data_IF_178558208487
#
_entry.id   IF_178558208487
#
_cell.length_a   1.000
_cell.length_b   1.000
_cell.length_c   1.000
_cell.angle_alpha   90.00
_cell.angle_beta   90.00
_cell.angle_gamma   90.00
#
_symmetry.space_group_name_H-M   'P 1'
#
loop_
_entity.id
_entity.type
_entity.pdbx_description
1 polymer ?
#
# COMPACT_ATOMS: atom_id res chain seq x y z
N UNK A 1 3.13 -37.14 -30.96
CA UNK A 1 3.23 -35.61 -30.93
C UNK A 1 2.79 -35.99 -29.84
N UNK A 2 2.99 -36.32 -28.45
CA UNK A 2 2.38 -36.38 -26.98
C UNK A 2 3.08 -35.41 -26.44
N UNK A 3 4.35 -35.69 -26.49
CA UNK A 3 5.48 -34.70 -25.82
C UNK A 3 5.75 -32.99 -25.59
N UNK A 4 4.81 -32.36 -26.58
CA UNK A 4 5.60 -30.70 -26.87
C UNK A 4 4.49 -30.15 -25.95
N UNK A 5 3.54 -30.51 -25.07
CA UNK A 5 2.58 -29.76 -24.33
C UNK A 5 3.19 -29.47 -23.14
N UNK A 6 3.97 -30.26 -22.34
CA UNK A 6 5.07 -29.97 -21.36
C UNK A 6 6.62 -28.78 -20.96
N UNK A 7 6.53 -28.38 -22.30
CA UNK A 7 7.47 -27.45 -22.43
C UNK A 7 6.83 -25.98 -22.25
N UNK A 8 5.41 -25.70 -22.21
CA UNK A 8 5.24 -24.32 -22.24
C UNK A 8 4.15 -24.31 -20.70
N UNK A 9 5.11 -25.10 -19.53
CA UNK A 9 4.42 -24.85 -18.19
C UNK A 9 5.02 -23.83 -17.48
N UNK A 10 6.11 -22.87 -17.54
CA UNK A 10 6.04 -21.75 -16.70
C UNK A 10 5.11 -21.21 -16.45
N UNK A 11 4.83 -21.92 -15.47
CA UNK A 11 3.56 -21.26 -14.45
C UNK A 11 4.00 -20.01 -13.94
N UNK A 12 3.87 -18.86 -14.91
CA UNK A 12 4.00 -17.23 -14.32
C UNK A 12 2.96 -17.26 -12.97
N UNK A 13 3.26 -16.94 -11.72
CA UNK A 13 2.82 -16.74 -10.55
C UNK A 13 2.52 -14.84 -10.62
N UNK A 14 1.42 -14.66 -10.83
CA UNK A 14 1.08 -12.75 -11.28
C UNK A 14 0.74 -12.11 -9.80
N UNK A 15 0.98 -12.85 -8.96
CA UNK A 15 1.47 -12.40 -7.29
C UNK A 15 2.81 -11.89 -7.11
N UNK A 16 3.48 -12.97 -7.65
CA UNK A 16 4.83 -12.70 -7.26
C UNK A 16 5.87 -11.77 -8.25
N UNK A 17 5.05 -11.97 -9.33
CA UNK A 17 5.70 -11.04 -10.03
C UNK A 17 5.06 -9.42 -10.14
N UNK A 18 4.14 -9.35 -9.56
CA UNK A 18 3.06 -8.37 -9.10
C UNK A 18 4.34 -7.46 -7.72
N UNK A 19 4.63 -8.74 -6.67
CA UNK A 19 5.54 -8.08 -5.98
C UNK A 19 6.46 -7.55 -5.96
N UNK A 20 7.70 -8.13 -6.77
CA UNK A 20 8.70 -8.03 -7.18
C UNK A 20 9.02 -6.93 -7.81
N UNK A 21 7.99 -6.16 -8.91
CA UNK A 21 7.75 -5.31 -9.68
C UNK A 21 7.51 -4.29 -8.30
N UNK A 22 6.67 -3.98 -7.59
CA UNK A 22 6.61 -2.84 -6.57
C UNK A 22 7.52 -2.60 -5.86
N UNK A 23 7.91 -4.07 -5.76
CA UNK A 23 9.44 -3.87 -4.27
C UNK A 23 10.08 -3.10 -5.05
N UNK A 24 10.73 -3.35 -6.59
CA UNK A 24 11.63 -2.33 -7.00
C UNK A 24 11.36 -0.99 -7.09
N UNK A 25 9.99 -0.34 -7.89
CA UNK A 25 9.53 0.68 -8.20
C UNK A 25 8.63 1.69 -7.17
N UNK A 26 8.48 0.99 -6.18
CA UNK A 26 8.01 1.82 -5.03
C UNK A 26 9.32 2.27 -4.35
N UNK A 27 10.03 1.33 -4.29
CA UNK A 27 11.45 1.99 -3.74
C UNK A 27 12.04 3.41 -4.55
N UNK A 28 12.24 3.21 -5.50
CA UNK A 28 12.60 4.06 -6.41
C UNK A 28 11.64 5.58 -6.08
N UNK A 29 9.97 5.19 -6.21
CA UNK A 29 9.23 6.39 -6.10
C UNK A 29 9.69 7.04 -4.24
N UNK A 30 10.09 6.16 -3.32
CA UNK A 30 9.88 6.33 -2.22
C UNK A 30 11.44 7.37 -2.41
N UNK A 31 11.99 7.47 -2.85
CA UNK A 31 13.87 7.65 -3.30
C UNK A 31 13.42 9.25 -4.00
N UNK A 32 12.36 9.33 -4.90
CA UNK A 32 12.42 10.59 -5.86
C UNK A 32 11.48 11.12 -4.89
N UNK A 33 10.71 10.50 -3.93
CA UNK A 33 9.91 11.36 -2.79
C UNK A 33 11.07 12.22 -1.82
N UNK A 34 11.64 11.15 -1.37
CA UNK A 34 12.64 11.56 -0.26
C UNK A 34 13.67 12.95 -0.99
N UNK A 35 14.33 12.70 -2.12
CA UNK A 35 14.81 13.69 -3.08
C UNK A 35 14.10 15.05 -3.15
N UNK A 36 13.01 15.04 -3.68
CA UNK A 36 11.73 16.05 -3.56
C UNK A 36 11.50 16.90 -2.20
N UNK A 37 11.57 16.00 -1.30
CA UNK A 37 11.53 16.61 0.09
C UNK A 37 12.11 17.59 0.97
N UNK A 38 13.79 17.06 0.40
CA UNK A 38 14.75 17.47 0.97
C UNK A 38 15.24 18.27 -0.20
N UNK A 39 15.22 18.85 -1.73
CA UNK A 39 15.27 19.92 -2.36
C UNK A 39 14.44 20.64 -2.80
N UNK A 40 13.31 20.15 -3.32
CA UNK A 40 12.07 21.13 -3.82
C UNK A 40 12.15 20.68 -5.10
N UNK A 41 13.43 19.86 -5.90
CA UNK A 41 13.69 19.59 -7.29
C UNK A 41 13.18 18.25 -8.10
N UNK A 42 13.03 18.05 -8.71
CA UNK A 42 12.94 16.57 -9.55
C UNK A 42 11.07 16.42 -9.73
N UNK A 43 10.53 17.57 -9.16
CA UNK A 43 9.48 17.15 -9.25
C UNK A 43 8.39 16.38 -10.16
N UNK A 44 9.03 16.85 -11.82
CA UNK A 44 8.31 16.43 -12.91
C UNK A 44 8.54 14.95 -13.27
N UNK A 45 9.86 14.76 -12.94
CA UNK A 45 10.22 12.99 -12.83
C UNK A 45 9.52 12.52 -11.87
N UNK A 46 9.51 13.03 -10.22
CA UNK A 46 8.61 12.17 -9.57
C UNK A 46 7.25 12.05 -9.98
N UNK A 47 6.62 12.63 -10.46
CA UNK A 47 5.06 13.10 -10.37
C UNK A 47 4.80 11.75 -11.78
N UNK A 48 5.85 11.98 -12.91
CA UNK A 48 5.38 11.12 -13.89
C UNK A 48 5.61 9.53 -13.45
N UNK A 49 6.41 9.57 -13.07
CA UNK A 49 7.09 8.19 -12.42
C UNK A 49 5.87 7.59 -11.68
N UNK A 50 5.36 8.38 -10.39
CA UNK A 50 4.56 8.14 -9.94
C UNK A 50 2.97 7.71 -10.71
N UNK A 51 2.78 8.52 -11.45
CA UNK A 51 1.51 8.29 -12.59
C UNK A 51 1.31 7.08 -13.38
N UNK A 52 2.61 7.28 -14.56
CA UNK A 52 2.75 5.82 -14.73
C UNK A 52 2.78 4.59 -14.16
N UNK A 53 3.36 4.45 -12.75
CA UNK A 53 3.19 3.29 -11.85
C UNK A 53 1.96 3.15 -11.39
N UNK A 54 0.99 4.58 -11.43
CA UNK A 54 -0.23 3.79 -10.60
C UNK A 54 -0.93 3.31 -12.06
N UNK A 55 -0.87 3.88 -13.12
CA UNK A 55 -1.53 3.60 -14.80
C UNK A 55 -0.99 1.85 -14.72
N UNK A 56 0.01 1.55 -14.42
CA UNK A 56 0.11 0.38 -15.03
C UNK A 56 0.10 -0.68 -13.73
N UNK A 57 -0.02 -0.28 -12.64
CA UNK A 57 -0.57 -1.28 -11.97
C UNK A 57 -2.39 -1.12 -11.85
N UNK A 58 -2.64 -0.02 -11.94
CA UNK A 58 -4.04 -0.19 -12.50
C UNK A 58 -4.75 -1.22 -13.55
N UNK A 59 -4.06 -1.31 -14.27
CA UNK A 59 -4.06 -2.40 -15.64
C UNK A 59 -3.54 -3.59 -15.04
N UNK A 60 -2.55 -3.82 -14.56
CA UNK A 60 -1.94 -5.31 -13.98
C UNK A 60 -2.59 -5.91 -12.98
N UNK A 61 -3.96 -4.72 -12.07
CA UNK A 61 -4.36 -5.78 -11.19
C UNK A 61 -5.99 -5.78 -11.87
N UNK A 62 -6.23 -5.16 -12.87
CA UNK A 62 -7.52 -4.86 -13.74
C UNK A 62 -7.46 -6.36 -14.34
N UNK A 63 -6.14 -6.82 -14.91
CA UNK A 63 -6.31 -8.31 -16.06
C UNK A 63 -6.15 -9.19 -14.74
N UNK A 64 -5.16 -9.19 -13.66
CA UNK A 64 -4.67 -9.87 -12.50
C UNK A 64 -5.42 -9.71 -11.53
N UNK A 65 -6.86 -9.67 -11.07
CA UNK A 65 -7.38 -8.90 -10.03
C UNK A 65 -7.12 -9.99 -8.55
N UNK A 66 -6.83 -11.18 -8.75
CA UNK A 66 -6.09 -12.21 -7.86
C UNK A 66 -4.53 -12.13 -7.26
N UNK A 67 -3.97 -11.03 -8.06
CA UNK A 67 -2.58 -10.50 -7.64
C UNK A 67 -2.92 -9.76 -6.29
N UNK A 68 -3.93 -9.24 -6.04
CA UNK A 68 -3.86 -8.74 -4.56
C UNK A 68 -5.30 -9.08 -3.73
N UNK A 69 -5.29 -8.78 -2.74
CA UNK A 69 -7.00 -9.13 -1.59
C UNK A 69 -8.05 -8.50 -2.13
N UNK A 70 -7.67 -7.01 -2.51
CA UNK A 70 -8.93 -6.80 -2.34
C UNK A 70 -8.96 -5.51 -3.79
N UNK A 71 -8.87 -5.84 -4.95
CA UNK A 71 -8.75 -5.48 -6.03
C UNK A 71 -9.72 -4.22 -6.67
N UNK A 72 -11.04 -4.57 -6.04
CA UNK A 72 -11.69 -3.34 -5.89
C UNK A 72 -11.33 -2.39 -5.56
N UNK A 73 -10.80 -2.36 -3.56
CA UNK A 73 -10.25 -1.16 -3.04
C UNK A 73 -8.97 -0.35 -3.58
N UNK A 74 -8.07 -1.31 -4.59
CA UNK A 74 -6.92 -0.82 -4.29
C UNK A 74 -7.14 -0.02 -5.52
N UNK A 75 -8.00 -0.58 -6.73
CA UNK A 75 -8.49 0.31 -7.80
C UNK A 75 -9.27 1.46 -7.57
N UNK A 76 -10.33 1.36 -6.93
CA UNK A 76 -10.61 2.83 -6.37
C UNK A 76 -9.74 3.74 -5.85
N UNK A 77 -8.45 3.44 -5.03
CA UNK A 77 -7.46 3.79 -4.56
C UNK A 77 -6.74 4.74 -5.00
N UNK A 78 -6.09 3.58 -6.29
CA UNK A 78 -5.53 4.25 -8.02
C UNK A 78 -6.09 5.38 -8.91
N UNK A 79 -7.85 5.16 -8.61
CA UNK A 79 -8.45 6.56 -9.74
C UNK A 79 -7.87 7.04 -8.61
N UNK A 80 -8.97 7.36 -7.50
CA UNK A 80 -8.75 8.54 -6.80
C UNK A 80 -7.22 9.18 -6.67
N UNK A 81 -6.84 8.63 -6.23
CA UNK A 81 -5.02 8.97 -6.43
C UNK A 81 -4.46 9.35 -7.37
N UNK A 82 -4.89 9.26 -8.91
CA UNK A 82 -4.86 9.63 -10.02
C UNK A 82 -5.09 10.93 -10.39
N UNK A 83 -6.49 11.12 -9.86
CA UNK A 83 -7.39 12.23 -9.98
C UNK A 83 -6.64 13.27 -8.95
N UNK A 84 -6.44 12.95 -7.63
CA UNK A 84 -5.67 13.81 -7.00
C UNK A 84 -4.68 14.01 -7.29
N UNK A 85 -3.16 13.93 -8.09
CA UNK A 85 -1.82 14.39 -8.14
C UNK A 85 -2.18 14.92 -9.35
N UNK A 86 -3.61 15.05 -10.38
CA UNK A 86 -3.36 16.41 -11.24
C UNK A 86 -3.18 17.70 -10.25
N UNK A 87 -4.14 18.14 -9.10
CA UNK A 87 -3.65 19.18 -8.75
C UNK A 87 -2.16 19.67 -8.34
N UNK A 88 -1.23 18.81 -7.77
CA UNK A 88 0.10 19.50 -7.78
C UNK A 88 0.72 19.52 -9.28
N UNK A 89 0.12 18.99 -10.05
CA UNK A 89 0.86 18.98 -11.37
C UNK A 89 0.26 20.33 -12.35
N UNK A 90 -1.09 20.89 -11.74
CA UNK A 90 -1.16 22.05 -12.30
C UNK A 90 -1.32 23.34 -11.35
N UNK A 91 -0.95 22.84 -10.45
CA UNK A 91 -0.47 23.99 -9.58
C UNK A 91 0.91 24.06 -8.33
N UNK A 92 1.81 24.29 -8.96
CA UNK A 92 2.98 23.90 -8.34
C UNK A 92 3.33 24.48 -6.77
N UNK A 93 2.48 25.22 -6.71
CA UNK A 93 2.10 25.54 -5.44
C UNK A 93 1.73 24.42 -4.06
N UNK A 94 1.16 23.53 -4.80
CA UNK A 94 0.72 22.11 -3.80
C UNK A 94 2.01 20.72 -4.07
N UNK A 95 2.68 20.88 -4.63
CA UNK A 95 3.83 19.83 -4.74
C UNK A 95 3.98 18.78 -3.96
N UNK A 96 4.23 20.08 -2.97
CA UNK A 96 4.41 19.24 -1.71
C UNK A 96 3.38 18.84 -0.75
N UNK A 97 2.23 19.19 -1.41
CA UNK A 97 1.01 17.82 -1.24
C UNK A 97 1.12 16.87 -1.26
N UNK A 98 1.82 16.40 -2.55
CA UNK A 98 1.79 15.02 -2.99
C UNK A 98 2.81 14.54 -2.26
N UNK A 99 3.63 15.23 -2.32
CA UNK A 99 5.29 14.54 -1.52
C UNK A 99 4.75 13.90 -0.10
N UNK A 100 3.98 15.08 0.98
CA UNK A 100 3.79 14.59 1.74
C UNK A 100 2.98 13.26 1.74
N UNK A 101 1.59 13.58 0.75
CA UNK A 101 0.84 12.33 0.58
C UNK A 101 1.78 10.97 0.47
N UNK A 102 2.45 11.26 -0.28
CA UNK A 102 3.29 9.73 -1.01
C UNK A 102 4.44 9.40 0.16
N UNK A 103 5.04 10.08 1.47
CA UNK A 103 5.09 9.46 2.67
C UNK A 103 4.75 7.71 2.79
N UNK A 104 3.45 7.58 2.09
CA UNK A 104 2.68 6.68 3.29
C UNK A 104 3.19 5.00 2.67
N UNK A 105 3.67 5.67 1.30
CA UNK A 105 4.50 3.99 0.31
C UNK A 105 5.25 3.80 1.00
N UNK A 106 6.36 4.30 1.87
CA UNK A 106 7.28 3.87 2.42
C UNK A 106 6.33 2.52 3.24
N UNK A 107 5.09 2.71 3.64
CA UNK A 107 4.43 1.74 4.90
C UNK A 107 4.44 0.29 3.92
N UNK A 108 4.24 1.09 2.25
CA UNK A 108 3.73 0.11 0.93
C UNK A 108 4.45 -0.40 0.69
N UNK A 109 5.83 -0.15 0.48
CA UNK A 109 7.40 -0.71 0.14
C UNK A 109 7.22 -1.89 1.61
N UNK A 110 7.46 -1.62 2.90
CA UNK A 110 7.96 -2.20 3.80
C UNK A 110 6.37 -3.30 3.86
N UNK A 111 5.15 -3.17 3.57
CA UNK A 111 4.49 -3.95 3.73
C UNK A 111 4.89 -5.46 2.51
N UNK A 112 5.54 -5.17 1.11
CA UNK A 112 5.43 -5.93 0.67
C UNK A 112 6.91 -6.61 0.80
N UNK A 113 7.93 -5.63 1.21
CA UNK A 113 9.20 -6.44 1.69
C UNK A 113 8.89 -7.50 2.76
N UNK A 114 8.36 -7.02 3.86
CA UNK A 114 8.10 -7.99 4.28
C UNK A 114 7.35 -9.84 4.00
N UNK A 115 6.31 -9.35 2.73
CA UNK A 115 5.74 -10.39 2.28
C UNK A 115 6.44 -11.01 1.13
N UNK A 116 8.09 -10.67 0.87
CA UNK A 116 8.90 -11.16 -0.40
C UNK A 116 9.64 -11.81 0.87
N UNK A 117 10.63 -10.67 1.52
CA UNK A 117 11.79 -11.14 2.14
C UNK A 117 11.60 -11.43 3.60
N UNK A 118 10.68 -10.30 4.01
CA UNK A 118 10.18 -11.33 5.82
C UNK A 118 11.45 -10.60 6.73
N UNK A 119 11.56 -10.56 7.88
CA UNK A 119 12.58 -10.01 8.97
C UNK A 119 11.69 -9.36 9.80
N UNK A 120 12.60 -9.95 11.09
CA UNK A 120 12.12 -9.10 12.54
C UNK A 120 12.40 -7.40 12.43
N UNK A 121 13.10 -6.68 11.80
CA UNK A 121 13.18 -5.80 11.38
C UNK A 121 12.05 -4.76 10.73
N UNK A 122 12.30 -5.60 9.39
CA UNK A 122 11.05 -5.36 8.28
C UNK A 122 9.99 -5.31 9.02
N UNK A 123 9.47 -6.41 9.51
CA UNK A 123 8.36 -6.68 10.31
C UNK A 123 7.46 -5.10 11.30
N UNK A 124 8.70 -5.02 12.55
CA UNK A 124 8.88 -3.60 13.26
C UNK A 124 8.82 -2.52 13.02
N UNK A 125 9.26 -2.41 11.27
CA UNK A 125 9.29 -1.19 10.79
C UNK A 125 8.25 -1.00 10.16
N UNK A 126 7.36 -1.95 9.47
CA UNK A 126 6.17 -2.11 9.20
C UNK A 126 5.03 -1.15 9.59
N UNK A 127 5.13 -2.20 11.34
CA UNK A 127 4.17 -1.63 12.29
C UNK A 127 4.14 -0.24 12.79
N UNK A 128 5.61 0.21 12.87
CA UNK A 128 5.74 1.40 13.53
C UNK A 128 5.67 2.37 12.45
N UNK A 129 6.01 2.41 11.16
CA UNK A 129 5.13 3.18 10.11
C UNK A 129 3.57 2.98 9.92
N UNK A 130 3.26 1.84 9.98
CA UNK A 130 1.61 1.78 9.63
C UNK A 130 0.76 2.61 10.81
N UNK A 131 1.31 2.64 12.00
CA UNK A 131 0.89 3.73 13.26
C UNK A 131 0.68 4.77 12.76
N UNK A 132 2.48 5.33 12.73
CA UNK A 132 2.75 6.49 12.24
C UNK A 132 2.15 6.95 11.00
N UNK A 133 2.12 6.78 9.74
CA UNK A 133 2.05 7.37 8.64
C UNK A 133 0.40 6.85 7.75
N UNK A 134 -0.03 5.56 8.31
CA UNK A 134 -1.21 5.73 8.41
C UNK A 134 -2.74 5.93 8.93
N UNK A 135 -2.06 5.81 10.21
CA UNK A 135 -3.36 5.82 11.60
C UNK A 135 -3.21 7.72 12.29
N UNK A 136 -2.02 8.56 12.18
CA UNK A 136 -1.71 9.79 12.56
C UNK A 136 -1.41 10.80 11.56
N UNK A 137 -0.42 10.36 11.01
CA UNK A 137 -0.29 11.50 9.82
C UNK A 137 -1.28 11.29 8.57
N UNK A 138 -1.49 10.59 7.71
CA UNK A 138 -2.62 10.39 7.08
C UNK A 138 -4.12 11.29 7.42
N UNK A 139 -4.60 11.24 8.28
CA UNK A 139 -5.45 11.96 9.17
C UNK A 139 -5.83 13.14 9.20
N UNK A 140 -4.32 13.34 9.67
CA UNK A 140 -3.52 14.98 9.49
C UNK A 140 -3.73 15.67 8.70
N UNK A 141 -3.65 15.40 7.73
CA UNK A 141 -3.23 16.44 6.10
C UNK A 141 -4.87 16.75 6.07
N UNK A 142 -5.68 15.48 6.44
CA UNK A 142 -7.00 16.43 5.82
C UNK A 142 -7.23 17.96 6.73
N UNK A 143 -6.77 17.93 7.46
CA UNK A 143 -6.97 19.10 8.86
C UNK A 143 -5.62 20.62 7.60
N UNK A 144 -4.42 19.53 7.45
CA UNK A 144 -3.90 20.38 6.69
C UNK A 144 -3.92 20.88 5.24
N UNK A 145 -4.75 19.91 4.61
CA UNK A 145 -5.36 20.41 3.52
C UNK A 145 -6.40 21.65 3.62
N UNK A 146 -6.95 21.21 4.42
CA UNK A 146 -8.36 22.00 4.66
C UNK A 146 -7.45 23.41 4.66
N UNK A 147 -6.59 23.78 5.75
CA UNK A 147 -5.78 24.79 5.65
C UNK A 147 -5.98 25.66 4.24
N UNK A 148 -4.87 24.89 3.91
CA UNK A 148 -4.42 25.34 1.80
C UNK A 148 -5.82 25.74 1.21
N UNK A 149 -6.65 25.02 1.37
CA UNK A 149 -8.42 25.61 0.79
C UNK A 149 -8.67 26.09 1.34
N UNK A 150 -8.82 27.21 2.32
CA UNK A 150 -9.36 27.83 3.33
C UNK A 150 -8.24 29.33 2.50
N UNK A 151 -7.30 29.24 3.06
CA UNK A 151 -5.90 30.49 2.24
C UNK A 151 -6.60 30.20 0.60
N UNK A 152 -6.33 29.56 -0.48
CA UNK A 152 -7.04 29.68 -1.36
C UNK A 152 -8.24 30.55 -1.37
N UNK A 153 -9.36 30.01 -0.83
CA UNK A 153 -10.66 30.65 -0.45
C UNK A 153 -10.65 32.56 -0.34
N UNK A 154 -9.67 32.39 0.60
CA UNK A 154 -9.54 33.75 0.46
C UNK A 154 -8.74 34.40 -0.48
N UNK A 155 -7.96 33.95 -1.12
CA UNK A 155 -7.25 34.40 -2.25
C UNK A 155 -8.23 34.86 -3.48
N UNK A 156 -9.03 33.46 -3.76
CA UNK A 156 -9.97 33.50 -4.61
C UNK A 156 -11.42 34.57 -4.47
N UNK A 157 -11.96 34.91 -3.33
CA UNK A 157 -12.89 35.47 -2.79
C UNK A 157 -14.17 34.55 -2.87
N UNK A 158 -13.79 33.32 -2.80
CA UNK A 158 -14.71 32.23 -3.59
C UNK A 158 -14.15 31.14 -2.95
N UNK A 159 -15.00 30.19 -2.19
CA UNK A 159 -14.72 28.83 -1.61
C UNK A 159 -14.90 27.70 -3.00
N UNK A 160 -15.29 28.05 -4.20
CA UNK A 160 -15.52 26.76 -5.39
C UNK A 160 -14.17 27.17 -6.43
N UNK A 161 -12.84 26.51 -5.70
CA UNK A 161 -11.70 26.67 -6.26
C UNK A 161 -11.49 25.24 -6.55
N UNK A 162 -10.16 24.77 -7.09
CA UNK A 162 -9.93 23.09 -7.24
C UNK A 162 -9.25 22.67 -5.81
N UNK A 163 -8.63 23.43 -4.88
CA UNK A 163 -8.30 23.01 -3.98
C UNK A 163 -9.70 22.33 -3.09
N UNK A 164 -10.19 22.88 -3.04
CA UNK A 164 -11.70 22.27 -2.59
C UNK A 164 -11.62 20.76 -2.50
N UNK A 165 -11.08 20.08 -3.18
CA UNK A 165 -11.75 18.44 -3.42
C UNK A 165 -10.38 18.04 -2.84
N UNK A 166 -9.33 18.60 -2.26
CA UNK A 166 -7.95 17.95 -1.89
C UNK A 166 -8.73 17.27 -0.45
N UNK A 167 -9.20 17.42 0.61
CA UNK A 167 -9.84 17.28 1.94
C UNK A 167 -11.04 16.06 1.83
N UNK A 168 -11.53 16.34 1.05
CA UNK A 168 -12.64 15.04 0.59
C UNK A 168 -11.75 14.02 0.49
N UNK A 169 -10.79 13.86 -1.06
CA UNK A 169 -10.18 13.22 -1.41
C UNK A 169 -9.24 12.03 -0.62
N UNK A 170 -8.60 13.16 0.43
CA UNK A 170 -7.62 12.83 1.67
C UNK A 170 -8.36 12.14 2.83
N UNK A 171 -9.75 12.49 3.15
CA UNK A 171 -10.72 11.90 4.53
C UNK A 171 -11.32 10.19 3.11
N UNK A 172 -11.34 10.58 2.40
CA UNK A 172 -11.61 9.06 1.47
C UNK A 172 -9.99 7.97 1.38
N UNK A 173 -9.27 8.39 1.54
CA UNK A 173 -8.24 7.78 1.98
C UNK A 173 -7.67 7.50 3.10
N UNK A 174 -8.35 8.48 3.83
CA UNK A 174 -7.52 7.80 5.48
C UNK A 174 -8.97 6.75 5.83
N UNK A 175 -10.22 6.58 5.52
CA UNK A 175 -11.32 6.04 5.85
C UNK A 175 -10.81 4.43 4.88
N UNK A 176 -9.95 4.28 4.21
CA UNK A 176 -9.22 3.08 3.37
C UNK A 176 -8.35 2.39 4.80
N UNK A 177 -7.41 3.60 4.45
CA UNK A 177 -6.43 3.41 5.79
C UNK A 177 -7.20 2.59 6.75
N UNK A 178 -7.53 3.28 7.83
CA UNK A 178 -9.06 2.80 8.90
C UNK A 178 -9.21 1.36 8.32
N UNK A 179 -10.12 1.20 7.13
CA UNK A 179 -10.68 0.20 6.94
C UNK A 179 -9.10 -0.85 7.24
N UNK A 180 -8.14 -0.81 6.18
CA UNK A 180 -7.07 -2.08 6.42
C UNK A 180 -6.19 -2.09 7.63
N UNK A 181 -6.53 -1.12 8.54
CA UNK A 181 -6.23 -1.33 9.77
C UNK A 181 -7.56 -2.30 10.56
N UNK A 182 -8.53 -2.10 10.65
CA UNK A 182 -9.63 -3.11 11.25
C UNK A 182 -9.49 -4.06 10.38
N UNK A 183 -8.85 -4.43 9.25
CA UNK A 183 -8.72 -5.64 8.55
C UNK A 183 -6.96 -6.41 9.21
N UNK A 184 -6.40 -5.79 9.74
CA UNK A 184 -5.24 -5.76 10.62
C UNK A 184 -5.45 -6.33 11.48
N UNK A 185 -5.98 -5.80 12.25
CA UNK A 185 -6.50 -6.28 13.88
C UNK A 185 -7.20 -7.28 14.13
N UNK A 186 -8.31 -7.66 13.48
CA UNK A 186 -8.87 -8.77 13.07
C UNK A 186 -8.24 -9.87 12.88
N UNK A 187 -7.25 -10.39 12.01
CA UNK A 187 -6.21 -11.07 11.84
C UNK A 187 -5.40 -11.56 12.99
N UNK A 188 -5.11 -10.72 13.62
CA UNK A 188 -4.28 -10.40 14.67
C UNK A 188 -5.30 -10.81 16.38
N UNK A 189 -6.45 -10.68 16.38
CA UNK A 189 -7.05 -10.78 17.39
C UNK A 189 -7.52 -12.71 17.11
N UNK A 190 -7.78 -12.57 16.05
CA UNK A 190 -8.00 -14.14 15.49
C UNK A 190 -7.62 -15.36 16.13
N UNK A 191 -8.15 -16.10 16.97
CA UNK A 191 -7.56 -16.94 18.07
C UNK A 191 -6.76 -18.12 16.79
N UNK A 192 -6.01 -18.35 16.91
CA UNK A 192 -5.14 -19.23 16.05
C UNK A 192 -5.95 -20.91 16.34
N UNK A 193 -7.25 -20.68 16.06
CA UNK A 193 -8.26 -22.06 15.73
C UNK A 193 -6.97 -23.23 16.21
N UNK A 194 -6.85 -23.80 17.37
CA UNK A 194 -6.20 -25.17 17.75
C UNK A 194 -7.21 -26.08 16.53
N UNK A 195 -6.31 -26.40 15.72
CA UNK A 195 -6.41 -27.85 15.24
C UNK A 195 -5.07 -28.60 15.60
N UNK A 196 -6.00 -29.34 17.11
CA UNK A 196 -5.41 -30.85 17.51
C UNK A 196 -4.76 -30.66 18.84
N UNK A 197 -5.61 -30.31 19.95
CA UNK A 197 -4.87 -30.70 21.48
C UNK A 197 -5.31 -32.50 21.06
N UNK A 198 -4.54 -33.21 20.55
CA UNK A 198 -4.65 -34.21 20.79
C UNK A 198 -2.62 -34.79 20.45
N UNK A 199 -2.02 -34.77 21.68
CA UNK A 199 -0.68 -34.87 21.82
C UNK A 199 -0.13 -34.20 23.28
N UNK A 200 -0.02 -34.57 24.28
CA UNK A 200 0.54 -34.04 25.23
C UNK A 200 2.20 -33.40 25.13
N UNK A 201 2.78 -32.64 26.10
CA UNK A 201 4.06 -32.49 25.50
C UNK A 201 4.23 -30.83 26.38
N UNK A 202 4.57 -30.72 27.65
CA UNK A 202 5.14 -29.76 28.44
C UNK A 202 5.98 -28.57 28.23
N UNK A 203 5.99 -27.45 28.14
CA UNK A 203 7.07 -26.81 28.66
C UNK A 203 7.07 -25.43 28.13
N UNK A 204 6.79 -24.32 28.73
CA UNK A 204 7.27 -22.68 28.68
C UNK A 204 7.44 -21.68 27.90
N UNK A 205 6.62 -21.14 27.91
CA UNK A 205 7.16 -19.70 27.52
C UNK A 205 6.47 -18.77 26.43
N UNK A 206 5.21 -18.12 26.92
CA UNK A 206 4.64 -17.34 26.57
C UNK A 206 5.43 -15.86 25.73
N UNK A 207 6.90 -15.55 26.83
CA UNK A 207 7.47 -14.82 26.15
C UNK A 207 7.86 -14.46 24.61
N UNK A 208 8.17 -16.15 23.65
CA UNK A 208 8.73 -16.64 22.86
C UNK A 208 7.27 -16.21 21.76
N UNK A 209 6.13 -15.91 21.78
CA UNK A 209 5.10 -16.30 21.14
C UNK A 209 5.46 -14.71 19.72
N UNK A 210 5.98 -13.80 20.32
CA UNK A 210 6.01 -12.38 19.22
C UNK A 210 7.26 -12.34 18.54
N UNK A 211 8.26 -13.45 18.58
CA UNK A 211 9.65 -13.35 17.78
C UNK A 211 9.35 -14.48 17.05
N UNK A 212 8.58 -15.05 17.11
CA UNK A 212 8.27 -16.44 16.14
C UNK A 212 6.93 -16.58 15.33
N UNK A 213 6.85 -15.30 14.46
CA UNK A 213 5.83 -14.98 13.49
C UNK A 213 6.90 -15.31 12.13
N UNK A 214 7.69 -16.51 11.96
CA UNK A 214 7.64 -16.67 10.40
C UNK A 214 6.59 -17.49 9.86
N UNK A 215 6.03 -16.44 9.16
CA UNK A 215 5.10 -16.68 7.81
C UNK A 215 5.07 -18.07 7.23
N UNK A 216 5.04 -19.00 7.38
CA UNK A 216 4.63 -20.11 6.66
C UNK A 216 4.33 -19.68 5.45
N UNK A 217 5.04 -19.05 3.89
CA UNK A 217 4.19 -19.19 2.82
C UNK A 217 3.54 -20.77 2.45
N UNK A 218 4.12 -22.08 2.66
CA UNK A 218 3.82 -22.62 2.20
C UNK A 218 2.45 -23.03 2.47
N UNK A 219 1.77 -22.86 3.87
CA UNK A 219 0.39 -23.36 3.68
C UNK A 219 -0.65 -22.41 3.19
N UNK A 220 -0.29 -21.68 1.64
CA UNK A 220 -1.41 -21.38 1.19
C UNK A 220 -1.53 -21.81 -0.26
N UNK A 221 -0.62 -23.04 -0.48
CA UNK A 221 -0.72 -23.72 -1.51
C UNK A 221 -1.63 -25.13 -1.92
N UNK A 222 -2.10 -25.29 -0.40
CA UNK A 222 -2.81 -26.65 -0.29
C UNK A 222 -4.54 -26.31 -0.27
N UNK A 223 -4.63 -25.32 -0.37
CA UNK A 223 -6.48 -24.83 0.06
C UNK A 223 -7.00 -24.56 -1.78
N UNK A 224 -6.50 -24.79 -2.70
CA UNK A 224 -7.02 -24.40 -4.19
C UNK A 224 -8.45 -25.74 -4.47
N UNK A 225 -9.67 -25.93 -4.65
CA UNK A 225 -10.18 -26.79 -4.74
C UNK A 225 -10.15 -27.19 -6.40
N UNK A 226 -9.80 -28.59 -6.14
CA UNK A 226 -9.96 -29.50 -7.37
C UNK A 226 -11.18 -29.84 -8.30
N UNK A 227 -11.75 -28.70 -9.25
CA UNK A 227 -12.45 -28.46 -10.07
C UNK A 227 -12.60 -29.99 -10.78
N UNK A 228 -13.49 -30.97 -10.64
CA UNK A 228 -13.87 -32.26 -11.05
C UNK A 228 -14.18 -31.99 -12.78
#
# INVERSE_FOLDING_TARGET
MHNMKKLVNTKWDPVKLHDWFNLAIIALLNVQNAYFIATGEGFSLFWSTTMLYFLFDTVFVGIYPQSVKSPVAILSHHLVTAVYMLIPYHYPQYQWCMAACMTVELNTWLLIARRVIGGRLIELSFYATWIVLRNLYYPYLIWAFYGEWRTETALCGSPWNPILITPFLQAFLSALNYHWTLQLVAKVLRPKGGKGARGGGGGKGALAAVADVHVDVRAVRDTAPKCS
#
